data_IF_574810577379
#
_entry.id   IF_574810577379
#
_cell.length_a   1.000
_cell.length_b   1.000
_cell.length_c   1.000
_cell.angle_alpha   90.00
_cell.angle_beta   90.00
_cell.angle_gamma   90.00
#
_symmetry.space_group_name_H-M   'P 1'
#
loop_
_entity.id
_entity.type
_entity.pdbx_description
1 polymer ?
#
# COMPACT_ATOMS: atom_id res chain seq x y z
N UNK A 1 -15.88 -15.01 1.65
CA UNK A 1 -14.49 -14.73 2.39
C UNK A 1 -13.80 -13.16 1.57
N UNK A 2 -13.59 -12.46 2.79
CA UNK A 2 -12.94 -11.35 1.91
C UNK A 2 -12.00 -11.87 1.13
N UNK A 3 -11.54 -11.70 -0.14
CA UNK A 3 -10.18 -11.83 -0.73
C UNK A 3 -9.04 -10.71 0.14
N UNK A 4 -7.63 -10.87 -0.54
CA UNK A 4 -6.78 -10.28 0.11
C UNK A 4 -6.84 -8.94 -0.09
N UNK A 5 -6.00 -7.90 1.18
CA UNK A 5 -6.32 -6.71 0.52
C UNK A 5 -4.56 -6.05 0.57
N UNK A 6 -4.79 -5.26 -0.21
CA UNK A 6 -3.25 -4.32 -0.60
C UNK A 6 -3.32 -3.09 -0.06
N UNK A 7 -2.32 -2.68 0.60
CA UNK A 7 -2.45 -1.12 1.46
C UNK A 7 -1.46 -0.70 0.61
N UNK A 8 -1.53 0.71 0.41
CA UNK A 8 -0.81 1.26 -0.05
C UNK A 8 -0.02 2.09 0.75
N UNK A 9 0.73 3.06 0.53
CA UNK A 9 2.17 4.11 1.68
C UNK A 9 1.02 5.13 2.58
N UNK A 10 0.20 5.82 1.63
CA UNK A 10 -0.49 6.92 2.32
C UNK A 10 -1.41 6.31 3.27
N UNK A 11 -2.26 5.05 3.31
CA UNK A 11 -2.57 4.44 4.60
C UNK A 11 -1.98 3.65 5.48
N UNK A 12 -0.24 3.50 5.59
CA UNK A 12 0.11 3.27 6.54
C UNK A 12 0.41 4.57 7.04
N UNK A 13 1.03 5.75 6.42
CA UNK A 13 1.25 6.79 6.81
C UNK A 13 0.42 7.44 7.90
N UNK A 14 -0.74 7.11 7.70
CA UNK A 14 -1.91 7.68 8.39
C UNK A 14 -2.06 7.01 9.45
N UNK A 15 -1.66 5.31 9.99
CA UNK A 15 -2.14 4.49 10.74
C UNK A 15 -0.60 4.86 11.73
N UNK A 16 -0.05 5.32 11.17
CA UNK A 16 1.44 5.27 12.01
C UNK A 16 1.78 7.17 12.53
N UNK A 17 0.67 8.11 11.91
CA UNK A 17 1.07 9.16 12.16
C UNK A 17 0.06 10.05 13.29
N UNK A 18 -0.28 10.94 13.54
CA UNK A 18 -1.01 11.46 14.74
C UNK A 18 -2.20 10.98 14.49
N UNK A 19 -2.84 11.27 15.67
CA UNK A 19 -4.53 10.67 16.09
C UNK A 19 -5.09 11.67 15.03
N UNK A 20 -5.85 10.91 14.50
CA UNK A 20 -6.97 11.37 13.60
C UNK A 20 -7.87 10.91 13.16
N UNK A 21 -9.15 11.18 12.57
CA UNK A 21 -10.22 10.55 12.01
C UNK A 21 -9.64 9.13 10.98
N UNK A 22 -8.73 9.83 10.14
CA UNK A 22 -7.81 9.12 8.71
C UNK A 22 -7.34 7.96 10.04
N UNK A 23 -6.57 8.60 10.69
CA UNK A 23 -5.77 7.38 11.72
C UNK A 23 -6.67 6.04 12.12
N UNK A 24 -7.86 6.78 12.40
CA UNK A 24 -8.62 5.43 13.32
C UNK A 24 -9.09 4.95 12.22
N UNK A 25 -9.87 5.13 10.80
CA UNK A 25 -9.73 4.43 9.98
C UNK A 25 -9.07 3.63 9.63
N UNK A 26 -7.87 4.28 9.83
CA UNK A 26 -6.28 3.43 8.86
C UNK A 26 -6.15 1.94 9.49
N UNK A 27 -6.25 2.56 11.18
CA UNK A 27 -5.54 1.60 11.90
C UNK A 27 -6.09 0.15 12.20
N UNK A 28 -7.47 -0.41 11.87
CA UNK A 28 -8.23 -1.51 11.94
C UNK A 28 -7.76 -2.09 10.81
N UNK A 29 -7.34 -1.64 9.80
CA UNK A 29 -7.24 -2.57 8.04
C UNK A 29 -5.76 -3.10 8.59
N UNK A 30 -4.75 -2.88 9.48
CA UNK A 30 -4.13 -3.82 9.80
C UNK A 30 -4.15 -5.11 10.74
N UNK A 31 -5.06 -5.19 11.38
CA UNK A 31 -5.67 -6.61 12.31
C UNK A 31 -5.61 -7.81 11.77
N UNK A 32 -6.06 -7.54 10.28
CA UNK A 32 -6.19 -9.12 9.15
C UNK A 32 -5.07 -9.68 8.25
N UNK A 33 -3.42 -8.99 8.17
CA UNK A 33 -2.50 -9.42 8.00
C UNK A 33 -2.79 -9.18 6.41
N UNK A 34 -2.46 -7.69 6.14
CA UNK A 34 -3.28 -7.18 4.76
C UNK A 34 -1.61 -7.34 4.46
N UNK A 35 -1.79 -7.08 2.68
CA UNK A 35 0.03 -7.41 1.96
C UNK A 35 -0.11 -5.60 1.63
N UNK A 36 1.46 -5.66 1.90
CA UNK A 36 1.77 -4.48 1.60
C UNK A 36 3.53 -4.84 0.63
N UNK A 37 3.86 -3.98 -0.10
CA UNK A 37 5.08 -3.74 -1.13
C UNK A 37 6.32 -3.88 -0.08
N UNK A 38 7.42 -4.53 -1.31
CA UNK A 38 8.79 -3.36 -0.62
C UNK A 38 8.91 -2.12 -0.79
N UNK A 39 8.31 -1.82 -2.32
CA UNK A 39 7.98 -0.39 -2.43
C UNK A 39 7.29 0.35 -1.57
N UNK A 40 6.00 -0.18 -0.87
CA UNK A 40 5.30 0.72 0.32
C UNK A 40 6.10 0.67 1.61
N UNK A 41 7.30 -0.03 1.81
CA UNK A 41 8.03 -0.09 3.19
C UNK A 41 8.87 1.61 2.69
N UNK A 42 9.50 1.44 1.51
CA UNK A 42 10.06 2.34 1.04
C UNK A 42 9.54 4.03 1.41
N UNK A 43 8.74 3.96 0.32
CA UNK A 43 8.05 5.34 0.37
C UNK A 43 7.46 5.15 1.76
N UNK A 44 6.80 4.63 2.78
CA UNK A 44 6.65 4.79 4.05
C UNK A 44 8.00 4.85 4.86
N UNK A 45 9.16 4.55 5.01
CA UNK A 45 10.58 5.21 5.40
C UNK A 45 11.13 6.57 4.56
N UNK A 46 10.96 6.65 3.47
CA UNK A 46 10.79 8.12 2.95
C UNK A 46 10.12 9.62 3.62
N UNK A 47 8.66 9.15 3.63
CA UNK A 47 7.82 10.17 4.55
C UNK A 47 8.05 10.20 5.81
N UNK A 48 8.14 9.11 6.67
CA UNK A 48 8.31 9.11 8.12
C UNK A 48 9.26 9.82 8.46
N UNK A 49 10.55 9.88 7.75
CA UNK A 49 11.94 10.40 8.22
C UNK A 49 11.80 12.22 7.84
N UNK A 50 11.10 12.16 6.60
CA UNK A 50 11.12 13.75 6.20
C UNK A 50 10.09 14.61 7.06
N UNK A 51 8.61 13.83 7.33
CA UNK A 51 7.44 14.47 7.08
C UNK A 51 7.11 14.18 8.69
N UNK A 52 7.21 13.00 9.59
CA UNK A 52 7.03 12.54 11.06
C UNK A 52 8.14 13.05 11.79
N UNK A 53 9.58 13.23 10.81
CA UNK A 53 10.60 13.40 12.15
C UNK A 53 11.81 12.44 12.54
N UNK A 54 11.02 11.13 12.50
CA UNK A 54 11.17 10.16 13.10
C UNK A 54 13.03 9.27 13.04
N UNK A 55 13.46 8.88 13.87
CA UNK A 55 15.01 8.76 13.56
C UNK A 55 15.05 7.25 13.60
N UNK A 56 16.29 6.84 13.54
CA UNK A 56 17.00 5.50 12.70
C UNK A 56 16.33 4.39 13.36
N UNK A 57 16.28 4.98 14.56
CA UNK A 57 15.84 3.84 15.51
C UNK A 57 14.24 3.65 15.42
N UNK A 58 13.28 4.50 15.48
CA UNK A 58 11.99 4.87 15.13
C UNK A 58 11.78 3.56 13.78
N UNK A 59 12.57 4.22 12.80
CA UNK A 59 12.13 3.39 11.71
C UNK A 59 12.64 2.18 11.52
N UNK A 60 13.90 1.63 12.57
CA UNK A 60 13.98 0.12 12.00
C UNK A 60 12.81 -0.38 12.98
N UNK A 61 11.76 -0.01 13.89
CA UNK A 61 10.81 -0.60 14.85
C UNK A 61 9.69 -0.68 13.68
N UNK A 62 9.59 0.64 13.11
CA UNK A 62 8.54 0.81 12.16
C UNK A 62 8.28 -0.36 11.11
N UNK A 63 9.41 -0.21 10.66
CA UNK A 63 9.80 -1.58 9.50
C UNK A 63 9.75 -3.04 10.21
N UNK A 64 10.40 -3.67 11.46
CA UNK A 64 9.89 -4.45 12.20
C UNK A 64 8.69 -4.96 12.48
N UNK A 65 7.76 -4.07 12.93
CA UNK A 65 6.11 -3.58 12.90
C UNK A 65 5.36 -4.27 11.93
N UNK A 66 6.16 -3.41 10.62
CA UNK A 66 5.48 -4.00 9.51
C UNK A 66 5.55 -5.57 8.83
N UNK A 67 7.09 -5.71 8.81
CA UNK A 67 7.31 -7.33 9.21
C UNK A 67 6.24 -8.37 9.52
N UNK A 68 6.23 -8.40 10.69
CA UNK A 68 5.01 -8.48 11.85
C UNK A 68 3.53 -8.71 11.44
N UNK A 69 3.13 -7.65 11.05
CA UNK A 69 1.86 -7.32 10.83
C UNK A 69 1.16 -7.73 9.35
N UNK A 70 1.98 -7.39 8.25
CA UNK A 70 1.33 -7.25 7.16
C UNK A 70 2.56 -8.55 6.40
N UNK A 71 1.86 -9.43 5.13
CA UNK A 71 2.66 -9.90 3.92
C UNK A 71 3.04 -9.26 3.26
N UNK A 72 4.30 -9.17 2.70
CA UNK A 72 5.24 -8.53 1.66
C UNK A 72 5.74 -9.38 0.77
N UNK A 73 5.02 -8.38 -0.28
CA UNK A 73 5.04 -8.64 -1.95
C UNK A 73 6.79 -8.23 -1.93
N UNK A 74 7.46 -8.87 -3.05
CA UNK A 74 8.58 -8.27 -2.96
C UNK A 74 8.51 -7.53 -4.72
N UNK A 75 8.51 -6.65 -4.68
CA UNK A 75 9.04 -5.74 -6.38
C UNK A 75 10.34 -6.46 -6.99
N UNK A 76 9.74 -7.17 -8.03
CA UNK A 76 10.94 -7.57 -8.83
C UNK A 76 10.69 -7.49 -10.14
N UNK A 77 11.78 -7.47 -10.82
CA UNK A 77 11.26 -7.01 -12.42
C UNK A 77 10.06 -7.59 -13.01
N UNK A 78 9.95 -8.62 -13.03
CA UNK A 78 8.73 -9.08 -13.49
C UNK A 78 7.30 -7.77 -12.54
N UNK A 79 7.54 -7.69 -12.03
CA UNK A 79 6.67 -6.69 -11.30
C UNK A 79 6.69 -5.26 -12.39
N UNK A 80 8.09 -4.86 -12.64
CA UNK A 80 8.16 -3.44 -13.61
C UNK A 80 7.96 -3.94 -14.87
N UNK A 81 7.66 -5.38 -15.43
CA UNK A 81 6.87 -5.64 -16.57
C UNK A 81 5.13 -5.12 -16.76
N UNK A 82 4.81 -5.92 -15.45
CA UNK A 82 3.69 -5.89 -15.13
C UNK A 82 2.62 -4.88 -14.89
N UNK A 83 3.75 -3.40 -14.39
CA UNK A 83 3.80 -2.37 -14.07
C UNK A 83 3.67 -1.25 -15.24
N UNK A 84 4.12 -1.77 -16.28
CA UNK A 84 4.25 -1.20 -17.68
C UNK A 84 2.86 -1.29 -18.23
N UNK A 85 2.85 -2.52 -18.01
CA UNK A 85 1.07 -3.12 -19.04
C UNK A 85 0.17 -2.08 -18.42
N UNK A 86 0.01 -2.02 -16.76
CA UNK A 86 -0.67 -1.77 -16.20
C UNK A 86 -1.08 -0.19 -16.35
N UNK A 87 0.38 0.75 -16.87
CA UNK A 87 0.40 1.99 -16.98
C UNK A 87 0.21 2.43 -18.55
N UNK A 88 0.04 1.07 -19.46
CA UNK A 88 -0.25 1.66 -20.59
C UNK A 88 -1.86 1.62 -20.83
N UNK A 89 -2.29 0.11 -19.93
CA UNK A 89 -3.85 0.38 -20.12
C UNK A 89 -4.80 1.06 -19.53
N UNK A 90 -3.91 1.74 -18.38
CA UNK A 90 -5.18 2.51 -17.44
C UNK A 90 -4.43 3.89 -17.42
N UNK A 91 -3.33 3.84 -17.18
CA UNK A 91 -2.86 5.67 -17.47
C UNK A 91 -2.25 5.70 -16.09
N UNK A 92 -2.08 4.90 -15.06
CA UNK A 92 -1.69 5.98 -13.89
C UNK A 92 -0.22 5.94 -13.88
N UNK A 93 0.25 6.53 -13.02
CA UNK A 93 1.52 7.62 -13.09
C UNK A 93 2.51 6.17 -12.44
N UNK A 94 3.88 5.97 -12.68
CA UNK A 94 4.77 4.94 -12.75
C UNK A 94 4.65 4.12 -11.60
N UNK A 95 4.52 5.07 -10.43
CA UNK A 95 4.61 4.31 -9.02
C UNK A 95 3.38 3.94 -8.51
N UNK A 96 2.36 4.67 -8.96
CA UNK A 96 0.78 3.85 -9.05
C UNK A 96 0.62 2.51 -9.23
N UNK A 97 1.22 2.67 -10.66
CA UNK A 97 1.56 1.29 -11.92
C UNK A 97 2.23 0.21 -10.87
N UNK A 98 3.28 0.44 -10.30
CA UNK A 98 4.04 -0.54 -9.03
C UNK A 98 2.97 -1.25 -8.19
N UNK A 99 2.66 -0.05 -7.54
CA UNK A 99 1.67 -0.47 -6.68
C UNK A 99 0.63 -1.48 -7.07
N UNK A 100 -0.39 -0.67 -8.12
CA UNK A 100 -1.31 -1.90 -8.61
C UNK A 100 -0.83 -3.02 -9.08
N UNK A 101 0.28 -3.17 -9.72
CA UNK A 101 1.19 -4.55 -10.38
C UNK A 101 1.29 -5.64 -8.74
N UNK A 102 1.89 -4.98 -7.79
CA UNK A 102 2.47 -5.56 -6.64
C UNK A 102 1.13 -6.00 -6.04
N UNK A 103 -0.12 -5.63 -6.04
CA UNK A 103 -1.24 -6.27 -5.46
C UNK A 103 -2.14 -6.99 -6.88
N UNK A 104 -2.11 -6.89 -7.71
CA UNK A 104 -2.08 -8.24 -8.60
C UNK A 104 -1.16 -9.28 -8.53
N UNK A 105 0.07 -9.16 -8.31
CA UNK A 105 0.85 -10.16 -8.29
C UNK A 105 0.56 -10.84 -6.80
N UNK A 106 0.06 -10.72 -5.86
CA UNK A 106 -0.02 -11.32 -4.75
C UNK A 106 -1.46 -11.27 -4.45
N UNK A 107 -2.25 -11.68 -5.54
CA UNK A 107 -3.70 -12.13 -6.02
C UNK A 107 -4.55 -11.25 -5.08
N UNK A 108 -4.23 -9.82 -4.35
CA UNK A 108 -5.06 -8.94 -3.70
C UNK A 108 -6.55 -8.81 -4.67
N UNK A 109 -8.15 -9.13 -4.13
CA UNK A 109 -8.79 -8.34 -4.31
C UNK A 109 -9.31 -6.73 -4.03
N UNK A 110 -8.50 -5.86 -3.28
CA UNK A 110 -9.06 -4.71 -2.99
C UNK A 110 -7.43 -4.36 -2.67
N UNK A 111 -7.16 -3.05 -3.28
CA UNK A 111 -5.97 -2.02 -2.85
C UNK A 111 -6.95 -1.00 -2.36
N UNK A 112 -6.46 -1.10 -0.80
CA UNK A 112 -6.67 0.31 -0.40
C UNK A 112 -5.97 1.59 -1.02
N UNK A 113 -6.36 3.13 -1.18
CA UNK A 113 -5.48 3.72 -1.38
C UNK A 113 -6.27 5.06 -1.30
N UNK A 114 -6.05 6.28 -1.03
CA UNK A 114 -6.76 7.52 -1.14
C UNK A 114 -6.37 8.32 -2.30
N UNK A 115 -5.23 8.13 -2.88
CA UNK A 115 -4.95 8.65 -4.07
C UNK A 115 -5.07 8.53 -5.58
N UNK A 116 -5.93 7.37 -5.42
CA UNK A 116 -6.34 6.10 -6.84
C UNK A 116 -8.14 6.53 -6.65
N UNK A 117 -8.52 6.17 -8.14
CA UNK A 117 -10.35 6.39 -7.79
C UNK A 117 -10.60 5.43 -7.49
N UNK A 118 -11.68 5.68 -6.00
CA UNK A 118 -12.39 4.99 -5.71
C UNK A 118 -13.49 4.10 -6.61
N UNK A 119 -13.49 2.74 -6.58
CA UNK A 119 -14.35 1.86 -6.84
C UNK A 119 -13.72 1.19 -8.30
N UNK A 120 -12.80 1.69 -8.85
CA UNK A 120 -12.06 1.46 -10.00
C UNK A 120 -11.44 0.00 -9.81
N UNK A 121 -11.85 -0.81 -11.04
CA UNK A 121 -11.70 -2.06 -11.12
C UNK A 121 -10.59 -2.47 -11.80
N UNK A 122 -9.44 -3.13 -11.50
CA UNK A 122 -8.44 -3.14 -12.60
C UNK A 122 -8.37 -5.21 -12.72
N UNK A 123 -8.03 -4.98 -14.12
CA UNK A 123 -8.12 -6.44 -14.75
C UNK A 123 -9.54 -7.26 -14.32
N UNK A 124 -10.43 -7.24 -13.65
CA UNK A 124 -11.47 -7.83 -13.66
C UNK A 124 -11.63 -8.38 -12.35
N UNK A 125 -10.53 -8.00 -11.58
CA UNK A 125 -10.00 -8.67 -10.25
C UNK A 125 -9.58 -7.76 -9.01
N UNK A 126 -9.21 -6.65 -9.19
CA UNK A 126 -8.85 -5.57 -8.04
C UNK A 126 -9.49 -4.61 -7.85
N UNK A 127 -9.88 -4.39 -7.25
CA UNK A 127 -11.39 -3.35 -6.83
C UNK A 127 -10.52 -1.89 -5.84
N UNK A 128 -10.24 -0.57 -6.40
CA UNK A 128 -9.35 0.30 -5.57
C UNK A 128 -10.64 0.67 -4.42
N UNK A 129 -10.03 0.88 -2.85
CA UNK A 129 -11.01 1.42 -2.22
C UNK A 129 -9.94 2.42 -1.47
N UNK A 130 -11.16 3.97 -1.55
CA UNK A 130 -10.65 4.79 -0.32
C UNK A 130 -11.25 4.61 0.81
N UNK A 131 -10.73 3.91 1.93
CA UNK A 131 -11.39 4.18 2.95
C UNK A 131 -11.75 5.28 3.87
N UNK A 132 -11.51 6.32 3.50
CA UNK A 132 -12.19 7.70 4.25
C UNK A 132 -12.48 8.31 3.53
N UNK A 133 -13.91 7.56 2.39
CA UNK A 133 -14.85 8.10 1.97
C UNK A 133 -16.00 7.33 2.39
#
# INVERSE_FOLDING_TARGET
MPGKVFIDSNIVIYAIGQASTKAHLAAPLFVELPTISTQVISETINVASLRLGMGVAEIRRLVTWLESTCEIEIITLASIHLAQDVRERYGFSWYDSLIVAAALEANCSQLFSEDMQHGQVISDRLTIVNPFI
#
